data_IF_698228420023
#
_entry.id   IF_698228420023
#
_cell.length_a   1.000
_cell.length_b   1.000
_cell.length_c   1.000
_cell.angle_alpha   90.00
_cell.angle_beta   90.00
_cell.angle_gamma   90.00
#
_symmetry.space_group_name_H-M   'P 1'
#
loop_
_entity.id
_entity.type
_entity.pdbx_description
1 polymer ?
#
# COMPACT_ATOMS: atom_id res chain seq x y z
N UNK A 1 -0.22 -10.96 14.20
CA UNK A 1 1.24 -10.78 14.40
C UNK A 1 1.17 -10.53 12.70
N UNK A 2 2.10 -9.09 12.58
CA UNK A 2 2.21 -8.41 11.03
C UNK A 2 3.37 -9.82 10.53
N UNK A 3 3.25 -9.71 9.25
CA UNK A 3 3.90 -10.97 7.87
C UNK A 3 4.27 -9.54 6.96
N UNK A 4 5.98 -9.87 6.91
CA UNK A 4 6.42 -9.04 6.15
C UNK A 4 6.97 -9.90 4.98
N UNK A 5 6.31 -9.12 3.44
CA UNK A 5 6.02 -10.13 2.43
C UNK A 5 7.34 -9.20 1.70
N UNK A 6 8.45 -10.09 1.92
CA UNK A 6 9.82 -9.20 0.64
C UNK A 6 9.49 -9.78 -0.68
N UNK A 7 9.83 -8.32 -1.30
CA UNK A 7 9.71 -8.55 -2.79
C UNK A 7 11.34 -8.45 -3.40
N UNK A 8 11.72 -9.12 -4.00
CA UNK A 8 13.14 -9.00 -4.60
C UNK A 8 13.47 -8.15 -5.46
N UNK A 9 14.50 -6.84 -5.59
CA UNK A 9 14.49 -5.97 -6.91
C UNK A 9 14.33 -6.92 -8.52
N UNK A 10 14.98 -7.83 -8.60
CA UNK A 10 14.27 -9.09 -9.50
C UNK A 10 12.68 -8.98 -10.24
N UNK A 11 12.14 -8.92 -9.36
CA UNK A 11 10.47 -8.97 -9.03
C UNK A 11 9.81 -7.63 -9.37
N UNK A 12 10.77 -6.63 -8.53
CA UNK A 12 10.19 -5.25 -8.98
C UNK A 12 10.40 -5.01 -10.53
N UNK A 13 11.98 -4.96 -11.09
CA UNK A 13 12.35 -4.50 -12.65
C UNK A 13 11.42 -5.42 -13.82
N UNK A 14 11.29 -6.39 -13.39
CA UNK A 14 9.79 -7.51 -14.25
C UNK A 14 8.82 -7.26 -13.77
N UNK A 15 8.15 -6.55 -13.37
CA UNK A 15 6.49 -6.69 -12.82
C UNK A 15 6.27 -7.91 -12.42
N UNK A 16 7.12 -8.72 -11.49
CA UNK A 16 6.90 -9.73 -11.48
C UNK A 16 6.19 -10.13 -10.34
N UNK A 17 4.96 -10.62 -9.84
CA UNK A 17 4.02 -10.04 -8.56
C UNK A 17 4.14 -11.99 -7.91
N UNK A 18 4.40 -12.92 -8.46
CA UNK A 18 4.26 -14.09 -8.17
C UNK A 18 5.18 -14.66 -6.64
N UNK A 19 5.75 -14.02 -6.15
CA UNK A 19 5.66 -13.75 -4.71
C UNK A 19 4.45 -13.66 -3.65
N UNK A 20 3.49 -12.45 -4.25
CA UNK A 20 2.28 -11.94 -3.57
C UNK A 20 1.45 -13.06 -4.28
N UNK A 21 1.26 -13.73 -5.56
CA UNK A 21 0.39 -14.46 -5.66
C UNK A 21 0.58 -15.69 -4.80
N UNK A 22 2.07 -16.13 -4.41
CA UNK A 22 2.12 -17.65 -3.92
C UNK A 22 1.88 -17.18 -2.19
N UNK A 23 1.97 -15.77 -1.67
CA UNK A 23 2.17 -15.63 -0.51
C UNK A 23 0.24 -16.23 0.07
N UNK A 24 -0.42 -15.04 -0.78
CA UNK A 24 -2.03 -15.38 -0.80
C UNK A 24 -2.60 -16.64 -0.88
N UNK A 25 -2.19 -17.76 -1.83
CA UNK A 25 -2.40 -18.63 -2.12
C UNK A 25 -2.18 -19.68 -0.89
N UNK A 26 -1.16 -19.24 0.19
CA UNK A 26 -1.47 -20.36 1.63
C UNK A 26 -2.17 -19.87 2.04
N UNK A 27 -3.00 -18.89 2.43
CA UNK A 27 -4.19 -18.39 3.20
C UNK A 27 -5.75 -18.54 2.64
N UNK A 28 -5.66 -18.96 1.23
CA UNK A 28 -6.71 -19.00 0.10
C UNK A 28 -7.27 -20.82 0.54
N UNK A 29 -6.65 -21.44 1.13
CA UNK A 29 -6.93 -22.84 1.79
C UNK A 29 -7.89 -22.92 2.69
N UNK A 30 -8.41 -21.79 3.65
CA UNK A 30 -9.26 -22.12 4.52
C UNK A 30 -9.81 -20.60 5.14
N UNK A 31 -10.77 -20.65 5.12
CA UNK A 31 -11.34 -19.37 5.10
C UNK A 31 -11.49 -18.43 6.56
N UNK A 32 -10.88 -19.30 7.67
CA UNK A 32 -10.62 -18.80 9.02
C UNK A 32 -9.03 -18.05 9.21
N UNK A 33 -8.28 -19.14 8.41
CA UNK A 33 -6.79 -18.50 8.27
C UNK A 33 -7.00 -16.63 7.41
N UNK A 34 -7.97 -17.11 6.54
CA UNK A 34 -7.98 -15.52 5.66
C UNK A 34 -8.44 -14.31 6.43
N UNK A 35 -9.61 -14.49 7.32
CA UNK A 35 -10.18 -13.84 8.09
C UNK A 35 -9.30 -13.56 9.31
N UNK A 36 -8.15 -14.15 9.58
CA UNK A 36 -7.25 -14.01 10.67
C UNK A 36 -6.10 -12.87 9.96
N UNK A 37 -5.87 -12.82 8.97
CA UNK A 37 -4.62 -12.77 8.32
C UNK A 37 -5.06 -11.06 7.15
N UNK A 38 -6.64 -10.36 7.31
CA UNK A 38 -6.67 -9.42 6.91
C UNK A 38 -5.37 -7.97 7.31
N UNK A 39 -5.05 -7.11 7.16
CA UNK A 39 -4.46 -6.08 7.78
C UNK A 39 -3.47 -6.39 8.04
N UNK A 40 -2.57 -6.93 7.94
CA UNK A 40 -1.50 -8.14 8.64
C UNK A 40 -0.17 -7.43 7.90
N UNK A 41 -0.01 -7.28 6.34
CA UNK A 41 1.24 -7.52 5.42
C UNK A 41 1.02 -6.30 5.43
N UNK A 42 2.51 -6.22 5.98
CA UNK A 42 3.77 -5.32 5.01
C UNK A 42 4.78 -5.57 3.95
N UNK A 43 4.91 -4.72 2.85
CA UNK A 43 5.95 -4.77 1.82
C UNK A 43 7.21 -4.77 2.09
N UNK A 44 8.28 -5.87 2.11
CA UNK A 44 9.55 -5.14 2.20
C UNK A 44 10.26 -5.73 0.30
N UNK A 45 10.90 -4.21 0.37
CA UNK A 45 11.89 -4.49 -1.28
C UNK A 45 13.06 -4.85 -0.59
N UNK A 46 13.98 -5.87 -1.45
CA UNK A 46 15.07 -6.16 -0.94
C UNK A 46 16.19 -6.09 -2.56
N UNK A 47 17.46 -5.55 -1.66
CA UNK A 47 18.34 -5.47 -3.44
C UNK A 47 18.17 -3.64 -3.44
N UNK A 48 17.76 -3.51 -2.64
CA UNK A 48 17.98 -1.32 -2.70
C UNK A 48 19.10 -1.17 -1.61
N UNK A 49 19.48 -2.17 -0.53
CA UNK A 49 20.64 -1.94 -0.05
C UNK A 49 21.24 -0.91 -0.20
N UNK A 50 22.00 -0.60 -1.20
CA UNK A 50 22.82 0.43 -1.32
C UNK A 50 22.34 1.39 -2.17
N UNK A 51 21.26 1.68 -2.44
CA UNK A 51 20.57 2.85 -3.06
C UNK A 51 20.50 3.63 -1.58
N UNK A 52 21.05 5.25 -1.82
CA UNK A 52 20.42 5.95 -1.08
C UNK A 52 19.39 7.17 -0.86
N UNK A 53 19.00 6.80 -1.98
CA UNK A 53 17.39 7.18 -2.29
C UNK A 53 15.83 6.69 -1.03
N UNK A 54 15.14 6.88 -0.83
CA UNK A 54 14.00 6.80 -0.39
C UNK A 54 12.90 6.02 -1.10
N UNK A 55 12.72 5.01 -0.96
CA UNK A 55 11.75 3.95 -1.86
C UNK A 55 10.96 4.83 -2.71
N UNK A 56 10.47 5.71 -2.12
CA UNK A 56 8.90 6.91 -3.25
C UNK A 56 10.06 7.14 -3.97
N UNK A 57 11.37 7.69 -3.82
CA UNK A 57 12.11 8.08 -4.99
C UNK A 57 12.65 7.11 -6.36
N UNK A 58 12.61 5.85 -5.76
CA UNK A 58 13.32 4.86 -6.78
C UNK A 58 11.90 4.34 -7.66
N UNK A 59 11.97 4.81 -9.14
CA UNK A 59 10.87 4.41 -10.53
C UNK A 59 10.63 3.19 -10.32
N UNK A 60 11.32 2.31 -10.52
CA UNK A 60 10.99 0.81 -10.41
C UNK A 60 9.96 0.43 -9.78
N UNK A 61 9.99 0.74 -8.48
CA UNK A 61 9.16 0.64 -6.80
C UNK A 61 8.20 1.35 -7.35
N UNK A 62 8.01 2.36 -7.94
CA UNK A 62 6.60 2.64 -7.84
C UNK A 62 6.06 2.40 -9.05
N UNK A 63 6.75 2.03 -10.00
CA UNK A 63 5.94 1.55 -11.14
C UNK A 63 5.28 0.16 -10.75
N UNK A 64 5.74 -0.84 -10.37
CA UNK A 64 5.52 -2.02 -9.66
C UNK A 64 4.36 -1.75 -8.98
N UNK A 65 4.05 -1.10 -7.64
CA UNK A 65 3.33 -0.80 -6.56
C UNK A 65 2.03 -0.39 -7.37
N UNK A 66 1.89 0.57 -8.37
CA UNK A 66 1.09 0.84 -9.49
C UNK A 66 0.61 -0.28 -10.38
N UNK A 67 1.23 -0.97 -11.06
CA UNK A 67 0.75 -1.84 -11.49
C UNK A 67 0.38 -3.00 -10.55
N UNK A 68 0.86 -3.07 -9.51
CA UNK A 68 -0.05 -4.14 -9.10
C UNK A 68 -1.05 -3.73 -8.65
N UNK A 69 -1.75 -2.69 -8.44
CA UNK A 69 -3.21 -2.09 -7.98
C UNK A 69 -3.76 -2.58 -9.40
N UNK A 70 -3.44 -2.48 -10.85
CA UNK A 70 -3.92 -2.44 -11.73
C UNK A 70 -4.11 -4.14 -12.80
N UNK A 71 -3.27 -4.80 -11.95
CA UNK A 71 -3.61 -6.26 -11.94
C UNK A 71 -4.35 -6.68 -11.16
N UNK A 72 -4.95 -5.83 -9.81
CA UNK A 72 -6.31 -6.27 -9.01
C UNK A 72 -5.67 -6.69 -7.72
N UNK A 73 -4.46 -6.54 -7.64
CA UNK A 73 -3.64 -6.92 -6.07
C UNK A 73 -5.56 -6.20 -5.15
N UNK A 74 -5.68 -7.02 -4.43
CA UNK A 74 -6.61 -6.88 -3.27
C UNK A 74 -5.85 -5.87 -1.93
N UNK A 75 -4.85 -5.20 -2.20
CA UNK A 75 -3.98 -4.07 -1.21
C UNK A 75 -4.68 -3.79 0.21
N UNK A 76 -6.03 -3.47 -0.06
CA UNK A 76 -6.85 -3.04 1.04
C UNK A 76 -7.06 -3.81 2.17
N UNK A 77 -7.46 -5.35 1.71
CA UNK A 77 -7.92 -6.48 2.47
C UNK A 77 -6.24 -6.52 3.18
N UNK A 78 -5.08 -6.50 2.39
CA UNK A 78 -4.33 -7.06 3.27
C UNK A 78 -3.46 -6.36 3.89
N UNK A 79 -2.83 -5.20 3.42
CA UNK A 79 -1.73 -4.92 3.83
C UNK A 79 -2.56 -3.72 5.52
N UNK A 80 -1.47 -4.26 6.74
CA UNK A 80 -1.24 -3.49 7.98
C UNK A 80 -1.92 -1.92 7.24
N UNK A 81 -2.80 -1.38 8.36
CA UNK A 81 -3.23 -0.49 8.33
C UNK A 81 -3.31 0.19 10.18
N UNK A 82 -1.51 -0.11 10.44
CA UNK A 82 -1.13 0.27 11.72
C UNK A 82 -0.88 1.89 10.97
N UNK A 83 -0.79 3.03 12.04
CA UNK A 83 0.24 4.47 11.50
C UNK A 83 0.94 4.60 11.25
N UNK A 84 2.18 3.62 11.08
CA UNK A 84 3.47 3.12 10.45
C UNK A 84 2.86 2.65 9.15
N UNK A 85 1.99 2.54 8.56
CA UNK A 85 1.78 1.81 7.42
C UNK A 85 2.44 2.33 6.19
N UNK A 86 3.56 2.25 5.94
CA UNK A 86 4.89 2.53 4.76
C UNK A 86 4.30 2.15 3.75
N UNK A 87 3.96 1.07 3.53
CA UNK A 87 3.17 0.27 2.17
C UNK A 87 1.85 1.17 1.90
N UNK A 88 1.47 1.04 2.58
CA UNK A 88 -0.25 2.15 2.22
C UNK A 88 0.10 3.39 1.73
N UNK A 89 1.03 4.02 2.17
CA UNK A 89 1.45 5.27 1.70
C UNK A 89 1.96 5.54 0.42
N UNK A 90 3.17 3.88 0.16
CA UNK A 90 3.70 4.09 -1.13
C UNK A 90 3.17 3.62 -2.11
N UNK A 91 1.47 2.80 -1.78
CA UNK A 91 0.59 2.83 -2.94
C UNK A 91 0.29 3.89 -3.10
N UNK A 92 -0.38 5.16 -2.32
CA UNK A 92 -0.89 6.27 -2.60
C UNK A 92 0.17 7.23 -3.32
N UNK A 93 1.03 7.27 -3.15
CA UNK A 93 2.37 7.99 -3.80
C UNK A 93 2.40 7.26 -5.27
N UNK A 94 2.46 5.99 -5.32
CA UNK A 94 2.93 5.53 -6.54
C UNK A 94 1.94 5.50 -7.71
N UNK A 95 0.46 5.53 -7.09
CA UNK A 95 -0.81 5.68 -7.70
C UNK A 95 -1.06 7.41 -8.24
N UNK A 96 -1.11 8.14 -7.06
CA UNK A 96 -1.32 9.19 -7.19
C UNK A 96 -0.53 10.34 -7.70
N UNK A 97 1.01 10.00 -7.60
CA UNK A 97 2.26 10.81 -7.56
C UNK A 97 1.94 11.86 -6.17
N UNK A 98 3.74 11.94 -6.44
CA UNK A 98 3.50 13.01 -5.26
C UNK A 98 3.56 14.16 -5.85
N UNK A 99 2.64 14.48 -5.13
CA UNK A 99 1.94 16.18 -5.80
C UNK A 99 2.87 17.12 -5.49
N UNK A 100 2.34 18.54 -5.28
CA UNK A 100 2.91 19.72 -4.67
C UNK A 100 3.34 19.53 -3.16
N UNK A 101 5.18 19.22 -2.92
CA UNK A 101 5.55 19.57 -1.64
C UNK A 101 5.15 20.85 -1.02
N UNK A 102 4.75 21.61 -0.24
CA UNK A 102 4.92 22.73 0.89
C UNK A 102 5.80 22.67 2.13
N UNK A 103 6.49 23.21 2.38
CA UNK A 103 7.04 23.39 3.19
C UNK A 103 6.90 23.92 4.56
N UNK A 104 6.13 23.18 5.66
CA UNK A 104 5.08 24.30 6.84
C UNK A 104 6.37 24.01 8.25
N UNK A 105 6.43 24.85 8.52
CA UNK A 105 7.67 24.62 9.77
C UNK A 105 9.16 23.95 9.37
N UNK A 106 9.10 22.63 10.32
CA UNK A 106 9.73 21.54 9.72
C UNK A 106 9.22 20.47 9.06
N UNK A 107 8.33 20.40 8.46
CA UNK A 107 7.51 19.26 7.52
C UNK A 107 7.17 19.53 6.24
N UNK A 108 7.02 18.78 5.44
CA UNK A 108 6.69 18.56 3.97
C UNK A 108 4.71 17.91 3.79
N UNK A 109 3.97 18.89 3.61
CA UNK A 109 2.53 18.64 3.01
C UNK A 109 2.81 18.41 1.59
N UNK A 110 2.05 17.16 1.54
CA UNK A 110 1.88 16.52 0.70
C UNK A 110 0.52 16.82 -0.14
N UNK A 111 0.32 17.46 -1.28
CA UNK A 111 -1.58 17.89 -1.89
C UNK A 111 -0.90 16.69 -2.90
N UNK A 112 -2.70 16.08 -2.62
CA UNK A 112 -2.94 15.34 -4.11
C UNK A 112 -4.04 15.38 -4.58
N UNK A 113 -3.90 15.08 -6.06
CA UNK A 113 -4.81 15.65 -7.09
C UNK A 113 -6.15 14.75 -6.66
N UNK A 114 -7.50 15.32 -6.26
CA UNK A 114 -8.26 15.10 -5.77
C UNK A 114 -9.57 13.64 -6.92
N UNK A 115 -8.89 14.02 -8.25
CA UNK A 115 -9.89 13.00 -8.86
C UNK A 115 -8.76 11.43 -9.18
N UNK A 116 -7.34 11.89 -8.79
CA UNK A 116 -6.37 10.60 -8.79
C UNK A 116 -6.83 9.31 -7.26
N UNK A 117 -7.21 10.93 -6.08
CA UNK A 117 -7.17 10.48 -4.99
C UNK A 117 -8.51 9.47 -5.35
N UNK A 118 -9.93 9.76 -5.88
CA UNK A 118 -10.74 9.36 -5.97
C UNK A 118 -10.68 8.01 -6.61
N UNK A 119 -9.64 7.85 -7.93
CA UNK A 119 -9.23 7.07 -8.67
C UNK A 119 -8.73 5.75 -7.86
N UNK A 120 -8.01 5.81 -7.16
CA UNK A 120 -7.00 5.37 -6.29
C UNK A 120 -8.14 4.31 -5.35
N UNK A 121 -9.29 5.27 -4.11
CA UNK A 121 -9.62 4.85 -3.45
C UNK A 121 -10.70 3.68 -4.21
N UNK A 122 -11.30 4.17 -5.57
CA UNK A 122 -12.42 3.49 -6.33
C UNK A 122 -11.69 2.13 -6.83
N UNK A 123 -10.77 1.76 -7.03
CA UNK A 123 -9.63 0.35 -7.90
C UNK A 123 -9.69 -0.61 -6.74
N UNK A 124 -8.92 0.25 -5.39
CA UNK A 124 -8.43 -0.61 -4.72
C UNK A 124 -9.45 -1.42 -3.37
N UNK A 125 -10.58 -0.26 -3.30
CA UNK A 125 -11.79 -0.99 -2.92
C UNK A 125 -12.41 -2.01 -3.60
N UNK A 126 -12.51 -1.76 -5.05
CA UNK A 126 -13.27 -2.62 -5.89
C UNK A 126 -12.22 -3.99 -6.06
N UNK A 127 -10.52 -3.62 -5.73
CA UNK A 127 -9.84 -4.93 -5.94
C UNK A 127 -10.24 -5.98 -4.44
N UNK A 128 -10.36 -5.32 -3.62
CA UNK A 128 -10.65 -6.03 -2.14
C UNK A 128 -12.01 -6.30 -1.91
N UNK A 129 -13.56 -5.58 -2.85
CA UNK A 129 -14.75 -6.42 -2.87
C UNK A 129 -14.59 -8.00 -3.72
N UNK A 130 -13.62 -7.66 -4.93
CA UNK A 130 -14.05 -8.99 -5.65
C UNK A 130 -12.92 -10.11 -5.03
N UNK A 131 -12.20 -9.68 -4.54
CA UNK A 131 -11.74 -10.37 -3.43
C UNK A 131 -12.17 -11.12 -2.72
N UNK A 132 -12.88 -10.48 -1.72
CA UNK A 132 -14.02 -10.64 -0.67
C UNK A 132 -15.18 -12.01 -1.13
N UNK A 133 -15.62 -11.21 -2.13
CA UNK A 133 -16.49 -11.94 -3.09
C UNK A 133 -15.85 -13.51 -3.23
N UNK A 134 -15.17 -13.55 -4.37
CA UNK A 134 -14.64 -15.01 -4.66
C UNK A 134 -14.53 -16.00 -3.27
N UNK A 135 -13.85 -15.11 -2.26
CA UNK A 135 -13.63 -16.28 -1.26
C UNK A 135 -15.13 -15.91 0.05
N UNK A 136 -16.25 -15.79 -0.52
CA UNK A 136 -17.55 -15.73 0.18
C UNK A 136 -17.44 -14.92 1.60
N UNK A 137 -16.39 -14.04 1.86
CA UNK A 137 -16.28 -13.47 2.87
C UNK A 137 -17.37 -12.47 3.32
N UNK A 138 -17.43 -12.19 4.69
CA UNK A 138 -18.66 -12.24 5.27
C UNK A 138 -19.15 -10.23 4.51
N UNK A 139 -20.32 -9.61 4.94
CA UNK A 139 -19.86 -8.26 4.39
C UNK A 139 -19.69 -7.03 5.35
N UNK A 140 -20.01 -7.68 6.68
CA UNK A 140 -19.78 -7.12 7.81
C UNK A 140 -18.16 -7.32 8.37
N UNK A 141 -17.07 -8.43 7.76
CA UNK A 141 -15.90 -8.09 7.88
C UNK A 141 -15.50 -7.29 6.86
N UNK A 142 -15.80 -7.11 5.94
CA UNK A 142 -15.93 -6.07 4.96
C UNK A 142 -16.32 -4.50 5.34
N UNK A 143 -17.12 -4.61 5.59
CA UNK A 143 -17.52 -2.98 6.54
C UNK A 143 -16.17 -2.77 7.73
N UNK A 144 -15.98 -3.58 8.38
CA UNK A 144 -14.60 -3.53 9.74
C UNK A 144 -13.57 -3.12 8.70
N UNK A 145 -12.88 -3.80 7.92
CA UNK A 145 -11.82 -3.25 6.98
C UNK A 145 -11.70 -2.12 6.21
N UNK A 146 -13.08 -1.40 5.60
CA UNK A 146 -13.41 -0.04 5.06
C UNK A 146 -13.27 0.45 6.22
N UNK A 147 -13.73 0.87 7.28
CA UNK A 147 -13.79 2.05 8.07
C UNK A 147 -12.51 2.37 8.43
N UNK A 148 -11.66 0.71 9.04
CA UNK A 148 -9.96 1.13 9.04
C UNK A 148 -9.66 1.98 8.03
N UNK A 149 -9.69 1.50 7.51
CA UNK A 149 -8.93 2.51 5.57
C UNK A 149 -9.14 3.35 5.82
N UNK A 150 -10.86 4.39 5.87
CA UNK A 150 -11.06 5.35 5.62
C UNK A 150 -10.17 6.51 6.63
N UNK A 151 -10.41 5.66 8.52
CA UNK A 151 -9.73 6.34 9.15
C UNK A 151 -8.18 6.95 8.92
N UNK A 152 -7.58 5.64 8.55
CA UNK A 152 -5.99 6.14 8.24
C UNK A 152 -6.12 6.77 7.39
N UNK A 153 -6.86 6.92 6.12
CA UNK A 153 -6.48 7.84 4.46
C UNK A 153 -6.74 8.99 5.32
N UNK A 154 -7.81 9.42 6.15
CA UNK A 154 -8.24 10.81 6.93
C UNK A 154 -6.93 11.07 7.56
N UNK A 155 -6.38 10.42 8.43
CA UNK A 155 -5.41 11.09 9.58
C UNK A 155 -4.43 11.06 8.80
N UNK A 156 -3.68 10.32 7.89
CA UNK A 156 -2.47 10.39 6.81
C UNK A 156 -2.65 11.71 5.97
N UNK A 157 -4.44 12.23 5.79
CA UNK A 157 -4.42 13.15 5.55
C UNK A 157 -4.01 14.23 5.95
N UNK A 158 -4.76 14.33 7.19
CA UNK A 158 -4.17 15.83 7.91
C UNK A 158 -2.81 15.65 8.40
N UNK A 159 -2.26 14.86 8.48
CA UNK A 159 -1.35 14.63 8.83
C UNK A 159 -0.24 15.39 8.11
N UNK A 160 0.43 16.66 8.25
CA UNK A 160 1.84 16.93 7.86
C UNK A 160 2.92 15.45 7.77
N UNK A 161 2.92 15.55 6.34
CA UNK A 161 3.89 14.19 6.30
C UNK A 161 5.54 14.73 6.69
N UNK A 162 5.60 13.77 7.72
CA UNK A 162 7.13 13.81 8.31
C UNK A 162 8.38 13.53 7.41
N UNK A 163 8.37 13.91 5.93
CA UNK A 163 9.65 14.13 5.51
C UNK A 163 10.62 15.18 6.34
N UNK A 164 11.47 14.29 6.95
CA UNK A 164 12.73 15.28 7.22
C UNK A 164 13.36 15.96 6.51
N UNK A 165 13.44 17.34 6.87
CA UNK A 165 14.41 18.14 5.65
C UNK A 165 15.80 17.44 4.72
N UNK A 166 15.98 17.41 4.09
CA UNK A 166 17.45 16.97 3.08
C UNK A 166 18.62 17.45 3.82
N UNK A 167 19.22 17.02 4.97
CA UNK A 167 20.69 17.80 5.41
C UNK A 167 21.31 18.49 4.15
N UNK A 168 21.21 19.38 4.01
CA UNK A 168 22.69 20.07 2.82
C UNK A 168 23.58 20.47 3.81
N UNK A 169 25.08 19.51 3.62
CA UNK A 169 25.94 19.77 4.17
C UNK A 169 26.68 20.95 3.21
#
# INVERSE_FOLDING_TARGET
MLSCLIISKEEVENCNFSSVEKHFSRFSKKSDVLINKHSSIELMFHGYDNNESELYEIPEVMNWLSESIKKGIPWFYFLSLDFKASTLKLLLYSYCGIGKKELIGDRYLVSFNGEKLKSFIDINFTNMNIFMQKYGLSIELNKQISSKILEVLESGMKETDPFPKPKIN
#
